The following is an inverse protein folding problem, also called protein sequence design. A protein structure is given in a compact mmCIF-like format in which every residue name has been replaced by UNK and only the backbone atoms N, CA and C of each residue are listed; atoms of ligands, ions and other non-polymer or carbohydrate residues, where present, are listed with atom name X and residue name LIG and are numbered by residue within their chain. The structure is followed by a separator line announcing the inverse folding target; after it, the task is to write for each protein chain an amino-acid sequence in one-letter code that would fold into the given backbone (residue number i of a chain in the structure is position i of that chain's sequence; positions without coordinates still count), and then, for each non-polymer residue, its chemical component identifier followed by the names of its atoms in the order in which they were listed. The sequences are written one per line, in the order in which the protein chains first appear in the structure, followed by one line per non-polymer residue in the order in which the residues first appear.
data_IF_708143928140
#
_entry.id   IF_708143928140
#
_cell.length_a   1.000
_cell.length_b   1.000
_cell.length_c   1.000
_cell.angle_alpha   90.00
_cell.angle_beta   90.00
_cell.angle_gamma   90.00
#
_symmetry.space_group_name_H-M   'P 1'
#
loop_
_entity.id
_entity.type
_entity.pdbx_description
1 polymer ?
#
# COMPACT_ATOMS: atom_id res chain seq x y z
N UNK A 1 -35.27 -16.61 -110.87
CA UNK A 1 -34.56 -16.40 -110.06
C UNK A 1 -34.11 -17.26 -108.60
N UNK A 2 -33.47 -18.07 -108.43
CA UNK A 2 -33.29 -18.95 -107.27
C UNK A 2 -32.04 -18.55 -106.74
N UNK A 3 -32.46 -18.78 -105.29
CA UNK A 3 -30.74 -18.72 -104.76
C UNK A 3 -30.49 -20.24 -104.40
N UNK A 4 -29.61 -20.26 -105.03
CA UNK A 4 -28.51 -21.84 -104.60
C UNK A 4 -28.61 -22.07 -103.19
N UNK A 5 -28.95 -23.47 -102.91
CA UNK A 5 -28.62 -24.03 -101.17
C UNK A 5 -27.25 -23.49 -100.65
N UNK A 6 -26.83 -23.55 -101.34
CA UNK A 6 -24.99 -23.09 -100.75
C UNK A 6 -25.13 -22.32 -100.27
N UNK A 7 -25.63 -20.90 -101.34
CA UNK A 7 -25.66 -19.51 -100.71
C UNK A 7 -26.22 -19.59 -99.44
N UNK A 8 -27.80 -20.08 -98.88
CA UNK A 8 -28.28 -19.92 -98.20
C UNK A 8 -27.49 -20.72 -96.91
N UNK A 9 -26.78 -21.64 -97.08
CA UNK A 9 -25.75 -22.28 -95.95
C UNK A 9 -24.97 -21.10 -95.78
N UNK A 10 -23.72 -20.62 -96.58
CA UNK A 10 -23.01 -19.40 -96.37
C UNK A 10 -23.76 -18.56 -95.67
N UNK A 11 -24.50 -17.95 -96.08
CA UNK A 11 -25.21 -17.09 -95.18
C UNK A 11 -25.56 -17.31 -93.97
N UNK A 12 -26.08 -18.53 -93.36
CA UNK A 12 -26.86 -18.85 -91.91
C UNK A 12 -25.59 -19.11 -91.30
N UNK A 13 -24.68 -19.68 -92.00
CA UNK A 13 -22.76 -20.43 -91.25
C UNK A 13 -22.47 -18.45 -90.71
N UNK A 14 -22.15 -17.35 -91.45
CA UNK A 14 -21.62 -16.46 -91.10
C UNK A 14 -22.63 -15.82 -90.14
N UNK A 15 -24.13 -15.91 -90.44
CA UNK A 15 -24.87 -15.36 -89.82
C UNK A 15 -24.69 -16.42 -87.69
N UNK A 16 -24.61 -17.42 -87.95
CA UNK A 16 -23.95 -18.19 -86.94
C UNK A 16 -22.82 -18.19 -86.31
N UNK A 17 -21.88 -17.26 -87.03
CA UNK A 17 -20.32 -17.07 -86.23
C UNK A 17 -20.42 -16.03 -85.97
N UNK A 18 -21.21 -14.96 -86.56
CA UNK A 18 -21.27 -13.61 -86.25
C UNK A 18 -21.91 -13.76 -84.46
N UNK A 19 -23.49 -14.29 -84.30
CA UNK A 19 -24.14 -14.91 -83.07
C UNK A 19 -23.30 -15.36 -82.10
N UNK A 20 -22.41 -16.23 -82.20
CA UNK A 20 -21.47 -16.96 -81.49
C UNK A 20 -20.42 -16.01 -80.81
N UNK A 21 -19.35 -15.39 -81.70
CA UNK A 21 -18.22 -14.93 -81.41
C UNK A 21 -18.92 -13.13 -80.55
N UNK A 22 -20.10 -12.84 -81.03
CA UNK A 22 -20.63 -11.59 -80.38
C UNK A 22 -21.30 -12.46 -78.87
N UNK A 23 -21.75 -13.77 -78.78
CA UNK A 23 -22.08 -13.88 -77.10
C UNK A 23 -20.80 -14.39 -76.74
N UNK A 24 -20.16 -15.22 -77.56
CA UNK A 24 -19.29 -16.42 -76.96
C UNK A 24 -17.92 -14.74 -76.20
N UNK A 25 -17.58 -13.99 -76.81
CA UNK A 25 -16.88 -13.17 -76.60
C UNK A 25 -17.10 -12.65 -74.94
N UNK A 26 -18.21 -11.82 -75.24
CA UNK A 26 -18.54 -11.33 -74.03
C UNK A 26 -19.10 -12.00 -72.96
N UNK A 27 -19.09 -13.08 -72.66
CA UNK A 27 -19.27 -14.42 -72.07
C UNK A 27 -17.81 -14.68 -71.02
N UNK A 28 -16.54 -14.85 -72.19
CA UNK A 28 -15.32 -14.78 -71.94
C UNK A 28 -14.80 -14.32 -71.49
N UNK A 29 -14.82 -12.65 -71.45
CA UNK A 29 -14.29 -11.74 -70.87
C UNK A 29 -14.99 -11.48 -69.34
N UNK A 30 -15.86 -11.41 -69.66
CA UNK A 30 -17.12 -11.18 -68.46
C UNK A 30 -16.34 -12.05 -67.43
N UNK A 31 -16.37 -13.30 -67.62
CA UNK A 31 -15.44 -14.23 -66.81
C UNK A 31 -13.91 -14.43 -66.19
N UNK A 32 -13.05 -13.16 -67.34
CA UNK A 32 -12.11 -12.96 -66.79
C UNK A 32 -12.14 -12.11 -65.96
N UNK A 33 -12.65 -10.81 -66.36
CA UNK A 33 -12.66 -9.37 -65.46
C UNK A 33 -13.46 -9.73 -64.16
N UNK A 34 -14.25 -10.68 -63.98
CA UNK A 34 -14.79 -11.38 -62.66
C UNK A 34 -13.90 -11.76 -61.93
N UNK A 35 -12.84 -12.72 -62.68
CA UNK A 35 -11.62 -13.22 -61.87
C UNK A 35 -10.34 -12.54 -61.55
N UNK A 36 -10.33 -11.26 -62.14
CA UNK A 36 -9.32 -10.19 -62.10
C UNK A 36 -9.58 -9.33 -60.90
N UNK A 37 -11.12 -8.95 -60.84
CA UNK A 37 -11.73 -8.18 -59.62
C UNK A 37 -11.60 -8.90 -58.65
N UNK A 38 -12.18 -10.98 -58.35
CA UNK A 38 -11.44 -11.20 -56.74
C UNK A 38 -10.32 -11.10 -56.44
N UNK A 39 -9.27 -11.46 -57.81
CA UNK A 39 -7.86 -11.22 -57.50
C UNK A 39 -7.62 -10.31 -56.83
N UNK A 40 -7.97 -8.98 -57.52
CA UNK A 40 -7.77 -7.57 -56.92
C UNK A 40 -8.11 -7.55 -55.95
N UNK A 41 -9.67 -7.65 -55.24
CA UNK A 41 -9.74 -7.65 -54.10
C UNK A 41 -8.95 -8.17 -52.88
N UNK A 42 -8.76 -9.49 -53.57
CA UNK A 42 -8.13 -10.42 -52.29
C UNK A 42 -6.57 -9.82 -52.07
N UNK A 43 -5.87 -9.70 -52.68
CA UNK A 43 -4.57 -8.34 -53.15
C UNK A 43 -4.67 -7.44 -51.90
N UNK A 44 -5.73 -6.96 -52.20
CA UNK A 44 -6.22 -5.75 -51.23
C UNK A 44 -6.55 -6.17 -49.76
N UNK A 45 -7.56 -6.98 -49.91
CA UNK A 45 -7.86 -7.45 -48.07
C UNK A 45 -6.22 -7.75 -47.25
N UNK A 46 -5.58 -8.37 -48.01
CA UNK A 46 -3.73 -9.22 -47.86
C UNK A 46 -3.67 -7.74 -47.72
N UNK A 47 -3.55 -6.96 -48.79
CA UNK A 47 -2.67 -5.94 -47.74
C UNK A 47 -2.60 -5.65 -46.90
N UNK A 48 -4.35 -5.02 -46.59
CA UNK A 48 -5.08 -4.51 -45.48
C UNK A 48 -4.42 -5.43 -44.08
N UNK A 49 -4.93 -6.48 -43.64
CA UNK A 49 -4.79 -6.78 -43.07
C UNK A 49 -3.13 -7.37 -42.76
N UNK A 50 -2.05 -7.37 -43.70
CA UNK A 50 -0.59 -7.24 -43.79
C UNK A 50 -0.55 -6.13 -42.43
N UNK A 51 -1.18 -4.86 -42.92
CA UNK A 51 -0.59 -3.39 -42.49
C UNK A 51 -1.47 -3.24 -41.22
N UNK A 52 -2.73 -4.54 -40.72
CA UNK A 52 -3.13 -4.29 -39.78
C UNK A 52 -2.08 -5.08 -38.60
N UNK A 53 -1.85 -6.26 -39.06
CA UNK A 53 -1.00 -7.04 -38.22
C UNK A 53 0.56 -6.33 -37.58
N UNK A 54 0.71 -5.81 -39.21
CA UNK A 54 1.88 -4.95 -38.27
C UNK A 54 2.01 -4.05 -37.30
N UNK A 55 1.15 -2.88 -37.61
CA UNK A 55 0.48 -2.04 -36.99
C UNK A 55 0.11 -2.64 -35.41
N UNK A 56 -0.70 -3.82 -35.20
CA UNK A 56 -0.86 -4.25 -34.30
C UNK A 56 0.25 -4.79 -33.25
N UNK A 57 1.49 -5.13 -34.25
CA UNK A 57 2.82 -6.01 -33.60
C UNK A 57 3.31 -4.33 -33.17
N UNK A 58 3.42 -3.54 -33.67
CA UNK A 58 4.04 -2.45 -33.27
C UNK A 58 3.42 -1.72 -32.29
N UNK A 59 2.63 -1.62 -31.66
CA UNK A 59 1.88 -0.96 -31.06
C UNK A 59 1.85 -2.02 -29.73
N UNK A 60 2.07 -3.57 -29.49
CA UNK A 60 2.23 -4.79 -28.66
C UNK A 60 3.79 -4.37 -28.40
N UNK A 61 4.97 -4.37 -29.09
CA UNK A 61 5.87 -3.98 -29.00
C UNK A 61 6.00 -2.69 -27.76
N UNK A 62 5.54 -1.37 -27.81
CA UNK A 62 5.29 -0.07 -27.51
C UNK A 62 4.64 -0.58 -26.43
N UNK A 63 3.86 -1.10 -26.09
CA UNK A 63 3.40 -1.54 -25.58
C UNK A 63 3.99 -2.35 -24.24
N UNK A 64 4.87 -3.36 -24.54
CA UNK A 64 5.41 -4.13 -24.11
C UNK A 64 6.59 -3.44 -23.05
N UNK A 65 7.42 -2.38 -24.30
CA UNK A 65 8.47 -1.91 -23.25
C UNK A 65 8.08 -0.92 -22.42
N UNK A 66 7.04 0.40 -22.91
CA UNK A 66 6.48 0.72 -21.69
C UNK A 66 5.72 0.33 -20.26
N UNK A 67 5.71 -0.82 -20.50
CA UNK A 67 4.81 -1.56 -19.27
C UNK A 67 6.11 -2.47 -18.50
N UNK A 68 7.61 -2.61 -18.96
CA UNK A 68 8.86 -2.88 -18.53
C UNK A 68 8.99 -1.79 -18.19
N UNK A 69 9.24 -0.37 -18.66
CA UNK A 69 9.61 0.67 -17.96
C UNK A 69 8.74 1.18 -16.83
N UNK A 70 7.64 1.11 -16.60
CA UNK A 70 6.79 1.26 -15.84
C UNK A 70 6.75 0.41 -14.54
N UNK A 71 7.05 -1.01 -14.75
CA UNK A 71 7.16 -2.12 -13.84
C UNK A 71 8.79 -1.88 -13.13
N UNK A 72 9.62 -1.23 -13.91
CA UNK A 72 11.20 -0.79 -13.67
C UNK A 72 10.93 0.36 -12.68
N UNK A 73 10.12 1.16 -12.75
CA UNK A 73 9.90 2.52 -12.16
C UNK A 73 8.81 2.50 -10.24
N UNK A 74 8.30 0.98 -10.67
CA UNK A 74 7.11 1.06 -9.90
C UNK A 74 8.02 0.48 -8.47
N UNK A 75 9.41 -0.72 -9.15
CA UNK A 75 10.10 -1.52 -8.46
C UNK A 75 11.58 -0.48 -7.19
N UNK A 76 11.78 0.76 -8.56
CA UNK A 76 12.73 1.45 -8.04
C UNK A 76 12.18 2.68 -6.67
N UNK A 77 10.51 2.76 -6.98
CA UNK A 77 10.03 3.70 -6.22
C UNK A 77 9.93 2.80 -5.03
N UNK A 78 9.20 1.90 -5.10
CA UNK A 78 9.04 0.69 -3.79
C UNK A 78 10.08 0.59 -3.23
N UNK A 79 11.79 0.50 -3.74
CA UNK A 79 12.67 0.10 -3.19
C UNK A 79 12.90 1.68 -2.18
N UNK A 80 12.79 2.87 -2.82
CA UNK A 80 12.97 4.13 -2.48
C UNK A 80 11.78 4.82 -1.01
N UNK A 81 10.98 4.41 -1.12
CA UNK A 81 9.85 4.21 -0.08
C UNK A 81 9.73 3.29 1.36
N UNK A 82 10.70 2.41 0.81
CA UNK A 82 11.18 1.51 1.75
C UNK A 82 12.24 2.08 2.53
N UNK A 83 13.15 2.23 2.10
CA UNK A 83 14.79 2.85 2.39
C UNK A 83 14.07 4.42 3.10
N UNK A 84 13.19 5.04 2.78
CA UNK A 84 12.67 6.46 4.26
C UNK A 84 11.69 5.37 4.78
N UNK A 85 10.91 4.76 4.67
CA UNK A 85 10.28 4.24 5.86
C UNK A 85 11.04 3.48 7.02
N UNK A 86 12.09 2.58 6.23
CA UNK A 86 13.31 2.06 7.43
C UNK A 86 13.66 3.62 8.20
N UNK A 87 13.94 4.25 7.61
CA UNK A 87 14.35 5.61 8.09
C UNK A 87 13.70 5.93 9.36
N UNK A 88 12.38 6.25 8.79
CA UNK A 88 11.41 7.10 9.62
C UNK A 88 10.98 6.03 10.53
N UNK A 89 11.01 4.75 10.58
CA UNK A 89 10.96 3.59 11.74
C UNK A 89 11.91 3.42 12.40
N UNK A 90 13.15 3.54 12.46
CA UNK A 90 14.33 3.87 13.10
C UNK A 90 14.65 5.05 13.98
N UNK A 91 14.11 6.09 13.59
CA UNK A 91 13.80 7.21 14.42
C UNK A 91 12.82 7.36 15.05
N UNK A 92 12.02 7.08 14.88
CA UNK A 92 10.78 6.36 15.79
C UNK A 92 10.88 5.47 17.33
N UNK A 93 11.53 4.54 16.56
CA UNK A 93 12.36 3.80 17.16
C UNK A 93 12.70 4.87 18.02
N UNK A 94 13.96 4.99 18.15
CA UNK A 94 14.79 5.49 19.16
C UNK A 94 14.51 6.79 20.04
N UNK A 95 13.04 7.44 19.33
CA UNK A 95 12.92 8.37 19.66
C UNK A 95 11.98 7.63 21.32
N UNK A 96 11.09 6.53 21.10
CA UNK A 96 10.29 5.69 21.99
C UNK A 96 10.66 5.05 22.84
N UNK A 97 11.95 4.72 22.34
CA UNK A 97 12.88 3.94 23.46
C UNK A 97 13.60 5.16 24.59
N UNK A 98 14.31 6.22 24.11
CA UNK A 98 14.63 7.34 24.68
C UNK A 98 13.60 7.66 25.68
N UNK A 99 12.23 7.74 25.05
CA UNK A 99 11.03 8.61 26.34
C UNK A 99 10.68 6.95 26.93
N UNK A 100 10.96 5.26 26.60
CA UNK A 100 10.54 4.80 27.30
C UNK A 100 11.66 4.65 28.70
N UNK A 101 13.36 4.90 28.37
CA UNK A 101 13.95 4.83 29.54
C UNK A 101 13.70 5.91 30.45
N UNK A 102 13.71 7.10 29.80
CA UNK A 102 13.44 8.19 31.21
C UNK A 102 12.10 8.13 31.76
N UNK A 103 10.84 7.30 31.31
CA UNK A 103 9.95 7.09 31.88
C UNK A 103 10.58 5.94 32.98
N UNK A 104 11.25 5.12 32.80
CA UNK A 104 11.56 3.96 33.47
C UNK A 104 12.56 4.78 34.87
N UNK A 105 13.35 5.74 34.40
CA UNK A 105 14.60 6.57 35.31
C UNK A 105 13.21 7.16 36.40
N UNK A 106 12.43 7.79 36.02
CA UNK A 106 11.64 8.43 36.93
C UNK A 106 10.36 7.21 38.01
N UNK A 107 10.71 6.11 37.45
CA UNK A 107 9.89 5.44 38.14
C UNK A 107 11.07 4.30 39.22
N UNK A 108 11.96 4.80 38.74
CA UNK A 108 13.10 4.21 39.63
C UNK A 108 13.05 5.05 40.98
N UNK A 109 13.30 6.32 40.50
CA UNK A 109 13.67 7.42 41.00
C UNK A 109 12.00 7.69 42.25
N UNK A 110 11.36 7.57 41.76
CA UNK A 110 9.75 7.63 42.97
C UNK A 110 9.87 6.58 43.37
N UNK A 111 10.49 5.33 43.06
CA UNK A 111 10.23 4.21 43.81
C UNK A 111 11.12 4.11 45.28
N UNK A 112 12.24 4.65 44.82
CA UNK A 112 13.49 5.02 45.75
C UNK A 112 13.06 6.09 46.41
N UNK A 113 12.53 7.33 46.62
CA UNK A 113 12.21 8.41 47.23
C UNK A 113 10.88 7.64 47.85
N UNK A 114 9.82 6.58 47.80
CA UNK A 114 9.12 5.82 48.29
C UNK A 114 9.72 4.80 48.98
N UNK A 115 10.59 3.92 49.01
CA UNK A 115 11.32 3.09 50.34
C UNK A 115 12.15 4.03 50.75
N UNK A 116 13.08 5.41 50.47
CA UNK A 116 13.50 6.06 51.48
C UNK A 116 12.43 6.26 53.13
N UNK A 117 11.30 6.46 52.13
CA UNK A 117 10.18 7.07 53.17
C UNK A 117 9.47 6.25 53.87
N UNK A 118 9.50 5.08 53.59
CA UNK A 118 8.81 3.20 53.86
C UNK A 118 10.03 2.82 55.63
N UNK A 119 10.82 3.08 54.82
CA UNK A 119 12.56 2.65 56.23
C UNK A 119 11.86 3.72 56.96
N UNK A 120 12.19 5.40 57.04
CA UNK A 120 11.88 5.90 57.93
C UNK A 120 11.08 5.96 58.92
N UNK A 121 9.72 6.39 57.80
CA UNK A 121 8.64 5.71 58.71
C UNK A 121 8.40 4.27 59.75
N UNK A 122 9.00 3.72 59.28
CA UNK A 122 8.87 1.71 60.69
C UNK A 122 10.20 2.27 61.45
N UNK A 123 11.18 3.58 61.00
CA UNK A 123 12.49 3.95 61.92
C UNK A 123 11.47 4.52 63.30
N UNK A 124 10.49 5.32 62.95
CA UNK A 124 10.01 6.10 63.41
C UNK A 124 8.96 5.81 64.27
N UNK A 125 8.25 4.36 63.99
CA UNK A 125 7.67 3.95 64.74
C UNK A 125 8.25 2.80 65.97
N UNK A 126 9.64 1.97 65.36
CA UNK A 126 9.89 1.78 66.73
C UNK A 126 10.73 2.80 67.22
N UNK A 127 11.33 3.90 67.26
CA UNK A 127 11.72 4.92 67.61
C UNK A 127 10.83 4.80 69.08
N UNK A 128 9.15 5.13 68.18
CA UNK A 128 8.47 5.63 69.28
C UNK A 128 8.01 4.20 70.33
N UNK A 129 7.70 3.36 69.38
CA UNK A 129 7.82 2.17 70.53
C UNK A 129 8.45 1.76 71.56
N UNK A 130 9.60 2.01 71.63
CA UNK A 130 10.86 2.00 72.40
C UNK A 130 10.84 2.89 73.53
N UNK A 131 10.53 4.08 73.12
CA UNK A 131 10.34 5.74 74.05
C UNK A 131 9.17 5.22 75.07
N UNK A 132 7.93 4.81 74.13
CA UNK A 132 6.86 4.46 74.59
C UNK A 132 7.09 3.36 75.71
N UNK A 133 8.10 2.25 75.60
CA UNK A 133 8.59 1.03 76.69
C UNK A 133 9.38 1.61 77.84
N UNK A 134 10.60 2.44 77.27
CA UNK A 134 10.97 3.32 78.37
C UNK A 134 10.01 3.94 79.44
N UNK A 135 9.07 4.66 78.72
CA UNK A 135 8.94 5.58 79.34
C UNK A 135 7.63 4.64 80.45
N UNK A 136 7.16 3.72 79.97
CA UNK A 136 6.42 2.87 80.91
C UNK A 136 7.07 1.87 81.62
N UNK A 137 8.33 2.13 81.65
CA UNK A 137 9.18 0.63 82.52
C UNK A 137 9.59 2.17 83.64
N UNK A 138 9.79 3.00 83.38
CA UNK A 138 10.74 4.17 84.20
C UNK A 138 9.16 4.55 85.05
N UNK A 139 8.25 4.68 84.52
CA UNK A 139 6.81 5.14 85.26
C UNK A 139 7.01 4.96 86.71
N UNK A 140 6.99 5.70 87.42
CA UNK A 140 7.22 5.37 89.00
C UNK A 140 6.01 6.26 89.13
N UNK A 141 5.09 5.88 90.55
CA UNK A 141 4.42 6.41 91.37
C UNK A 141 4.97 7.71 91.66
N UNK A 142 6.04 8.26 91.76
CA UNK A 142 6.69 9.54 92.26
C UNK A 142 6.25 10.28 90.88
N UNK A 143 7.02 9.72 90.43
CA UNK A 143 7.53 10.28 88.46
C UNK A 143 5.72 11.06 87.80
N UNK A 144 4.74 10.12 88.39
CA UNK A 144 3.27 10.19 88.03
C UNK A 144 2.89 11.32 88.83
N UNK A 145 3.12 11.49 90.10
CA UNK A 145 2.38 12.65 91.07
C UNK A 145 3.49 14.27 90.65
N UNK A 146 4.73 14.16 89.95
CA UNK A 146 5.87 15.43 89.71
C UNK A 146 4.68 15.81 88.16
N UNK A 147 4.59 14.44 87.23
CA UNK A 147 4.23 15.08 85.71
C UNK A 147 3.07 15.51 85.91
N UNK A 148 1.80 15.47 87.10
CA UNK A 148 0.01 15.72 87.32
C UNK A 148 0.41 16.88 88.17
N UNK A 149 1.73 17.68 88.63
CA UNK A 149 2.10 19.23 89.21
C UNK A 149 2.25 19.79 88.50
N UNK A 150 3.61 19.20 87.73
CA UNK A 150 3.94 19.96 86.13
C UNK A 150 3.13 20.67 85.32
N UNK A 151 1.74 19.87 85.12
CA UNK A 151 1.21 20.03 83.68
C UNK A 151 -0.17 20.96 84.49
N UNK A 152 -0.27 20.60 86.05
CA UNK A 152 -0.94 21.78 86.55
C UNK A 152 -0.87 23.20 86.70
N UNK A 153 0.49 23.38 86.61
CA UNK A 153 1.40 24.83 86.92
C UNK A 153 1.68 25.34 85.91
N UNK A 154 1.45 24.66 84.31
CA UNK A 154 1.90 24.74 83.11
C UNK A 154 0.58 25.34 82.75
N UNK A 155 -0.77 25.04 82.98
CA UNK A 155 -1.99 24.78 82.40
C UNK A 155 -2.31 26.28 83.32
N UNK A 156 -2.07 26.71 84.62
CA UNK A 156 -2.24 27.74 85.76
C UNK A 156 -0.88 29.24 84.84
N UNK A 157 -0.32 28.47 84.50
CA UNK A 157 0.76 29.84 83.87
C UNK A 157 -0.01 30.43 82.29
N UNK A 158 -0.68 29.40 81.62
CA UNK A 158 -0.97 29.57 80.45
C UNK A 158 -2.66 29.83 80.45
N UNK A 159 -2.86 30.34 81.60
CA UNK A 159 -4.13 31.25 82.12
C UNK A 159 -4.24 31.98 82.85
N UNK A 160 -2.66 32.39 82.93
CA UNK A 160 -2.55 33.36 83.44
C UNK A 160 -1.73 35.15 82.67
N UNK A 161 -1.96 34.33 81.70
CA UNK A 161 -1.24 35.06 80.17
C UNK A 161 -2.94 35.42 79.59
#
# INVERSE_FOLDING_TARGET
MTITPDISVAIAFVIFVVLVAWKGTKKLTAGLDQRADAIRKQLDETQNLREEAQAALASYQRQQRDALAEADEIVAQAKADAERLKVQAENVLTATIKRREEQAVERIAQAEATAIKDVRDQAIELAIGVATKIITEKMTKTVQNELVKDASEDLIKKFQH
#
